data_IF_557493593447
#
_entry.id   IF_557493593447
#
_cell.length_a   1.000
_cell.length_b   1.000
_cell.length_c   1.000
_cell.angle_alpha   90.00
_cell.angle_beta   90.00
_cell.angle_gamma   90.00
#
_symmetry.space_group_name_H-M   'P 1'
#
loop_
_entity.id
_entity.type
_entity.pdbx_description
1 polymer ?
#
# COMPACT_ATOMS: atom_id res chain seq x y z
N UNK A 1 -12.51 22.39 -1.18
CA UNK A 1 -12.05 21.36 -1.26
C UNK A 1 -11.63 20.33 -0.14
N UNK A 2 -10.69 21.10 0.64
CA UNK A 2 -9.79 20.24 1.66
C UNK A 2 -10.13 20.29 2.54
N UNK A 3 -11.41 21.44 2.86
CA UNK A 3 -12.36 21.02 4.11
C UNK A 3 -13.67 20.36 3.80
N UNK A 4 -13.97 19.91 2.68
CA UNK A 4 -14.76 18.77 2.32
C UNK A 4 -14.02 17.13 2.36
N UNK A 5 -13.52 17.50 2.04
CA UNK A 5 -12.07 16.53 2.25
C UNK A 5 -12.02 15.69 3.62
N UNK A 6 -12.11 17.17 4.46
CA UNK A 6 -11.72 16.77 6.32
C UNK A 6 -13.09 16.58 6.89
N UNK A 7 -14.17 16.70 6.09
CA UNK A 7 -15.86 16.55 7.11
C UNK A 7 -16.10 15.43 6.92
N UNK A 8 -15.79 14.68 5.89
CA UNK A 8 -16.67 13.58 5.49
C UNK A 8 -16.34 12.09 6.54
N UNK A 9 -15.67 12.03 7.76
CA UNK A 9 -15.62 10.92 8.41
C UNK A 9 -15.57 11.54 9.99
N UNK A 10 -16.78 11.12 10.71
CA UNK A 10 -16.38 10.84 12.03
C UNK A 10 -15.21 9.84 12.36
N UNK A 11 -13.56 10.34 12.33
CA UNK A 11 -13.26 11.41 13.47
C UNK A 11 -12.19 12.06 12.13
N UNK A 12 -11.61 11.64 11.15
CA UNK A 12 -10.50 12.30 10.02
C UNK A 12 -9.50 11.71 11.02
N UNK A 13 -9.08 11.33 11.95
CA UNK A 13 -7.79 10.72 12.67
C UNK A 13 -7.22 10.28 12.53
N UNK A 14 -7.46 9.28 11.52
CA UNK A 14 -6.72 8.12 11.13
C UNK A 14 -6.30 9.00 9.72
N UNK A 15 -6.56 9.97 8.96
CA UNK A 15 -5.60 10.09 8.17
C UNK A 15 -5.01 11.41 8.94
N UNK A 16 -5.45 12.31 10.09
CA UNK A 16 -4.30 13.24 10.48
C UNK A 16 -3.00 12.52 10.72
N UNK A 17 -3.47 11.28 11.44
CA UNK A 17 -1.92 10.35 12.14
C UNK A 17 -1.22 10.07 11.09
N UNK A 18 -2.08 9.37 9.84
CA UNK A 18 -1.03 9.27 8.95
C UNK A 18 -0.28 10.38 8.28
N UNK A 19 -0.83 11.51 8.07
CA UNK A 19 -0.37 12.67 7.81
C UNK A 19 0.84 12.96 9.04
N UNK A 20 0.89 13.18 9.83
CA UNK A 20 1.38 13.16 10.71
C UNK A 20 2.78 11.90 10.94
N UNK A 21 2.44 11.05 10.82
CA UNK A 21 3.82 10.37 10.59
C UNK A 21 4.35 9.91 9.25
N UNK A 22 3.74 10.79 7.97
CA UNK A 22 4.53 11.18 6.93
C UNK A 22 5.43 12.05 7.07
N UNK A 23 4.65 13.09 8.26
CA UNK A 23 5.56 14.43 8.33
C UNK A 23 7.01 14.15 8.86
N UNK A 24 6.53 13.21 10.14
CA UNK A 24 7.54 12.93 10.82
C UNK A 24 8.79 11.83 9.98
N UNK A 25 8.13 10.81 9.70
CA UNK A 25 8.87 10.04 8.33
C UNK A 25 10.03 10.65 7.54
N UNK A 26 9.43 11.60 7.06
CA UNK A 26 10.00 13.44 5.59
C UNK A 26 10.83 13.73 6.40
N UNK A 27 10.63 14.01 7.82
CA UNK A 27 11.44 14.95 8.77
C UNK A 27 12.72 14.64 9.38
N UNK A 28 12.32 12.86 9.97
CA UNK A 28 13.64 12.37 9.75
C UNK A 28 14.86 11.94 8.27
N UNK A 29 14.12 11.79 7.35
CA UNK A 29 14.62 11.64 6.20
C UNK A 29 15.71 12.68 5.83
N UNK A 30 14.97 14.03 5.74
CA UNK A 30 15.56 15.46 5.58
C UNK A 30 17.19 15.44 6.39
N UNK A 31 16.67 15.07 7.84
CA UNK A 31 17.64 15.22 8.99
C UNK A 31 18.91 14.58 8.54
N UNK A 32 18.45 13.00 8.49
CA UNK A 32 19.83 12.62 7.59
C UNK A 32 20.84 12.81 7.50
N UNK A 33 20.60 13.72 6.25
CA UNK A 33 21.58 14.71 5.18
C UNK A 33 22.07 13.81 4.60
N UNK A 34 21.10 12.89 4.14
CA UNK A 34 21.91 11.45 2.79
C UNK A 34 21.31 12.03 1.59
N UNK A 35 21.38 12.07 0.61
CA UNK A 35 20.84 12.07 -0.62
C UNK A 35 20.28 11.07 -1.41
N UNK A 36 20.32 9.33 -1.02
CA UNK A 36 20.40 8.33 -1.58
C UNK A 36 19.14 7.71 -0.86
N UNK A 37 19.23 8.61 0.81
CA UNK A 37 18.15 7.67 1.54
C UNK A 37 16.89 8.64 1.03
N UNK A 38 16.89 10.23 0.74
CA UNK A 38 15.94 10.94 0.72
C UNK A 38 15.43 10.57 -0.40
N UNK A 39 16.15 10.13 -1.69
CA UNK A 39 15.77 9.90 -3.12
C UNK A 39 14.52 8.55 -2.77
N UNK A 40 15.37 7.84 -2.33
CA UNK A 40 14.46 6.59 -2.25
C UNK A 40 13.47 6.34 -1.15
N UNK A 41 13.76 6.71 -0.26
CA UNK A 41 12.45 6.43 0.54
C UNK A 41 11.13 7.69 0.76
N UNK A 42 11.63 9.21 0.58
CA UNK A 42 10.65 10.10 -0.08
C UNK A 42 9.65 9.87 -1.63
N UNK A 43 10.65 8.76 -1.99
CA UNK A 43 9.86 8.49 -3.44
C UNK A 43 8.91 7.00 -3.05
N UNK A 44 9.36 6.23 -2.43
CA UNK A 44 8.68 5.25 -1.91
C UNK A 44 7.51 5.42 -1.06
N UNK A 45 7.29 6.30 -0.22
CA UNK A 45 6.77 6.62 0.66
C UNK A 45 5.33 7.66 -0.22
N UNK A 46 5.87 8.32 -0.77
CA UNK A 46 5.09 8.92 -2.11
C UNK A 46 3.93 7.79 -3.00
N UNK A 47 4.77 6.93 -3.68
CA UNK A 47 4.14 5.87 -4.10
C UNK A 47 2.81 5.30 -3.58
N UNK A 48 3.19 4.83 -2.41
CA UNK A 48 2.78 4.06 -0.82
C UNK A 48 1.46 4.99 -0.61
N UNK A 49 1.25 6.32 -0.59
CA UNK A 49 -0.02 7.22 -0.75
C UNK A 49 -1.08 7.07 -1.68
N UNK A 50 -0.41 6.21 -2.70
CA UNK A 50 -0.91 6.93 -4.39
C UNK A 50 -2.26 5.62 -4.36
N UNK A 51 -2.70 4.82 -3.66
CA UNK A 51 -3.20 3.43 -3.40
C UNK A 51 -4.46 4.52 -2.47
N UNK A 52 -3.96 5.11 -1.13
CA UNK A 52 -5.00 5.92 -0.22
C UNK A 52 -5.63 6.83 -1.32
N UNK A 53 -5.19 7.79 -1.82
CA UNK A 53 -5.49 8.71 -2.52
C UNK A 53 -6.75 8.11 -3.53
N UNK A 54 -6.58 7.09 -4.36
CA UNK A 54 -7.19 6.53 -5.79
C UNK A 54 -8.21 6.14 -4.95
N UNK A 55 -8.24 5.63 -3.84
CA UNK A 55 -9.26 5.00 -2.85
C UNK A 55 -10.63 5.73 -2.58
N UNK A 56 -9.80 6.91 -1.98
CA UNK A 56 -10.69 8.33 -1.25
C UNK A 56 -11.36 8.58 -2.33
N UNK A 57 -10.47 9.13 -3.09
CA UNK A 57 -11.40 9.84 -4.88
C UNK A 57 -12.59 8.76 -5.27
N UNK A 58 -12.06 7.52 -5.06
CA UNK A 58 -13.52 6.32 -5.90
C UNK A 58 -14.54 6.61 -4.63
N UNK A 59 -14.20 6.77 -3.78
CA UNK A 59 -15.55 6.61 -2.79
C UNK A 59 -16.10 8.12 -2.86
N UNK A 60 -15.36 9.38 -2.66
CA UNK A 60 -16.28 10.60 -2.28
C UNK A 60 -16.74 10.42 -3.68
N UNK A 61 -16.47 10.41 -4.74
CA UNK A 61 -16.65 10.71 -5.97
C UNK A 61 -18.09 9.66 -6.48
N UNK A 62 -18.16 8.35 -5.92
CA UNK A 62 -18.99 7.82 -5.93
C UNK A 62 -20.62 7.71 -5.08
N UNK A 63 -19.98 8.32 -4.02
CA UNK A 63 -20.69 8.32 -2.75
C UNK A 63 -21.74 9.68 -3.37
N UNK A 64 -21.23 10.89 -3.60
CA UNK A 64 -21.72 12.03 -4.37
C UNK A 64 -22.34 12.35 -5.73
N UNK A 65 -21.97 10.95 -5.91
CA UNK A 65 -22.74 10.83 -7.84
C UNK A 65 -21.83 11.58 -8.49
N UNK A 66 -20.79 11.84 -8.02
CA UNK A 66 -20.10 12.88 -9.15
C UNK A 66 -19.12 11.89 -10.29
N UNK A 67 -18.72 10.57 -10.19
CA UNK A 67 -17.94 9.57 -10.75
C UNK A 67 -19.63 8.72 -11.30
N UNK A 68 -19.32 8.31 -12.85
CA UNK A 68 -20.46 7.04 -13.19
C UNK A 68 -19.82 5.69 -12.60
N UNK A 69 -20.64 4.83 -12.59
CA UNK A 69 -20.57 3.44 -11.33
C UNK A 69 -19.45 3.09 -12.28
N UNK A 70 -19.34 3.02 -13.43
CA UNK A 70 -18.04 2.07 -14.25
C UNK A 70 -16.98 2.47 -13.93
N UNK A 71 -16.41 3.78 -13.32
CA UNK A 71 -14.80 3.94 -12.92
C UNK A 71 -14.41 3.16 -11.99
N UNK A 72 -15.40 2.52 -11.03
CA UNK A 72 -14.61 1.89 -10.11
C UNK A 72 -13.85 0.70 -10.87
N UNK A 73 -13.82 -0.16 -11.63
CA UNK A 73 -12.75 -0.87 -11.80
C UNK A 73 -11.49 -0.84 -12.42
N UNK A 74 -11.85 0.07 -13.46
CA UNK A 74 -10.44 0.75 -14.33
C UNK A 74 -9.64 1.39 -12.65
N UNK A 75 -10.31 2.16 -11.97
CA UNK A 75 -9.36 2.57 -10.75
C UNK A 75 -9.42 1.83 -9.68
N UNK A 76 -10.00 0.61 -9.18
CA UNK A 76 -9.39 -0.53 -8.84
C UNK A 76 -7.89 -1.42 -9.27
N UNK A 77 -8.22 -1.61 -10.44
CA UNK A 77 -7.06 -2.23 -11.27
C UNK A 77 -5.93 -1.08 -11.26
N UNK A 78 -6.40 0.55 -11.62
CA UNK A 78 -5.18 1.12 -11.03
C UNK A 78 -4.65 1.30 -9.59
N UNK A 79 -5.68 1.57 -8.65
CA UNK A 79 -5.52 0.76 -7.33
C UNK A 79 -4.48 -0.06 -6.74
N UNK A 80 -5.05 -1.58 -7.53
CA UNK A 80 -4.51 -2.32 -7.37
C UNK A 80 -2.51 -2.25 -7.86
N UNK A 81 -2.05 -1.60 -8.50
CA UNK A 81 -1.23 -1.78 -9.42
C UNK A 81 -0.20 -1.03 -8.75
N UNK A 82 -0.25 0.21 -7.56
CA UNK A 82 0.27 0.70 -6.86
C UNK A 82 0.34 0.50 -5.33
N UNK A 83 -0.56 -0.76 -4.95
CA UNK A 83 -1.09 -1.19 -3.99
C UNK A 83 0.18 -1.96 -3.31
N UNK A 84 1.45 -2.90 -4.40
CA UNK A 84 2.47 -3.06 -3.92
C UNK A 84 3.64 -2.35 -3.20
N UNK A 85 3.04 -0.62 -3.65
CA UNK A 85 4.33 0.15 -2.99
C UNK A 85 4.45 0.42 -1.52
N UNK A 86 2.93 -0.04 -0.95
CA UNK A 86 2.71 0.04 0.26
C UNK A 86 3.76 -1.09 1.59
N UNK A 87 3.48 -2.16 1.22
CA UNK A 87 4.21 -2.96 1.56
C UNK A 87 5.77 -3.02 1.56
N UNK A 88 6.11 -2.82 0.13
CA UNK A 88 7.43 -2.87 -0.20
C UNK A 88 8.24 -1.69 0.46
N UNK A 89 7.97 -0.74 1.24
CA UNK A 89 9.09 -0.18 1.53
C UNK A 89 9.43 -0.66 2.94
N UNK A 90 9.05 -2.20 3.66
CA UNK A 90 9.67 -3.22 4.64
C UNK A 90 10.65 -3.74 3.80
N UNK A 91 11.10 -3.75 2.99
CA UNK A 91 11.83 -4.22 1.92
C UNK A 91 12.68 -3.31 2.08
N UNK A 92 13.21 -2.35 2.39
CA UNK A 92 13.98 -1.01 2.27
C UNK A 92 15.21 -1.36 3.12
N UNK A 93 14.81 -2.07 4.61
CA UNK A 93 15.21 -2.44 5.87
C UNK A 93 16.52 -3.11 5.38
N UNK A 94 16.33 -4.40 4.32
CA UNK A 94 17.59 -5.08 3.82
C UNK A 94 19.00 -3.75 3.63
N UNK A 95 18.37 -2.28 3.29
CA UNK A 95 19.75 -1.40 3.31
C UNK A 95 20.31 -1.21 5.16
N UNK A 96 19.88 -1.49 5.62
CA UNK A 96 20.20 -1.49 7.11
C UNK A 96 21.79 -2.33 7.13
N UNK A 97 22.07 -3.28 6.77
CA UNK A 97 23.37 -3.75 6.34
C UNK A 97 24.11 -3.62 5.55
N UNK A 98 24.37 -2.00 5.46
CA UNK A 98 25.25 -1.53 4.29
C UNK A 98 25.54 0.07 4.92
N UNK A 99 24.82 0.68 6.43
CA UNK A 99 24.67 1.48 7.06
C UNK A 99 26.37 1.33 7.88
N UNK A 100 26.88 2.58 8.43
CA UNK A 100 27.97 2.51 9.76
C UNK A 100 27.23 2.15 10.89
N UNK A 101 28.19 1.25 11.98
CA UNK A 101 27.32 1.27 12.92
C UNK A 101 27.22 2.34 13.77
N UNK A 102 27.29 3.66 13.44
CA UNK A 102 27.19 4.61 14.28
C UNK A 102 25.67 5.34 14.36
N UNK A 103 25.34 4.84 12.60
CA UNK A 103 24.12 5.59 12.14
C UNK A 103 23.02 4.64 12.21
N UNK A 104 23.35 3.58 12.40
CA UNK A 104 22.43 2.27 11.90
C UNK A 104 21.36 1.85 12.49
N UNK A 105 20.97 2.82 14.31
CA UNK A 105 19.82 3.07 14.97
C UNK A 105 19.02 4.15 14.59
N UNK A 106 19.32 5.40 13.95
CA UNK A 106 18.79 6.10 13.00
C UNK A 106 18.55 5.47 12.29
N UNK A 107 19.06 5.38 11.13
CA UNK A 107 18.62 4.41 9.73
C UNK A 107 17.12 3.54 9.89
N UNK A 108 17.82 2.42 10.69
CA UNK A 108 16.65 1.86 11.14
C UNK A 108 15.43 2.39 11.66
N UNK A 109 15.71 2.98 12.83
CA UNK A 109 14.37 3.80 13.14
C UNK A 109 13.16 4.52 11.89
N UNK A 110 13.93 5.15 10.80
CA UNK A 110 13.58 5.64 10.06
C UNK A 110 13.07 5.68 8.96
N UNK A 111 13.93 4.24 8.29
CA UNK A 111 13.00 3.28 7.89
C UNK A 111 11.81 2.66 8.17
N UNK A 112 12.03 2.48 9.34
CA UNK A 112 10.90 2.17 10.15
C UNK A 112 9.65 2.41 10.01
N UNK A 113 9.76 3.79 10.49
CA UNK A 113 8.96 5.11 10.79
C UNK A 113 7.74 4.97 8.63
N UNK A 114 9.17 4.97 7.46
CA UNK A 114 8.65 5.30 6.64
C UNK A 114 8.04 4.05 6.36
N UNK A 115 8.17 2.82 6.66
CA UNK A 115 7.69 1.51 6.02
C UNK A 115 6.21 1.49 6.86
N UNK A 116 6.08 1.55 8.48
CA UNK A 116 5.21 1.73 9.13
C UNK A 116 4.06 2.76 8.83
N UNK A 117 4.49 3.49 8.22
CA UNK A 117 3.26 4.89 7.75
C UNK A 117 3.00 4.32 6.57
N UNK A 118 3.46 3.96 5.42
CA UNK A 118 3.49 3.10 3.96
C UNK A 118 2.27 2.08 4.24
N UNK A 119 2.81 0.91 5.31
CA UNK A 119 2.10 -0.27 5.71
C UNK A 119 0.43 0.36 6.33
N UNK A 120 0.71 1.23 6.81
CA UNK A 120 -0.56 1.90 7.40
C UNK A 120 -2.16 2.62 6.19
N UNK A 121 -1.01 3.66 5.91
CA UNK A 121 -1.77 3.66 4.44
C UNK A 121 -2.18 3.01 3.04
N UNK A 122 -1.74 1.93 2.89
CA UNK A 122 -2.09 0.38 2.29
C UNK A 122 -3.09 0.00 2.76
N UNK A 123 -3.16 -0.40 4.25
CA UNK A 123 -4.32 -0.73 5.01
C UNK A 123 -5.64 0.13 4.99
N UNK A 124 -5.23 0.86 5.51
CA UNK A 124 -6.19 1.90 4.96
C UNK A 124 -7.14 1.99 4.16
N UNK A 125 -6.08 2.33 2.78
CA UNK A 125 -7.01 1.99 1.24
C UNK A 125 -7.60 1.22 1.31
N UNK A 126 -7.11 -0.51 1.83
CA UNK A 126 -7.22 -1.99 1.48
C UNK A 126 -9.31 -1.76 2.23
N UNK A 127 -8.99 -1.09 3.32
CA UNK A 127 -10.42 -1.22 3.72
C UNK A 127 -11.79 -0.22 3.33
N UNK A 128 -11.42 0.54 2.95
CA UNK A 128 -11.76 1.45 2.10
C UNK A 128 -12.47 1.09 0.89
N UNK A 129 -11.52 0.65 -0.14
CA UNK A 129 -11.62 -0.63 -1.11
C UNK A 129 -12.93 -1.76 -0.74
N UNK A 130 -12.49 -2.58 0.22
CA UNK A 130 -13.38 -3.71 0.75
C UNK A 130 -14.76 -3.18 1.23
N UNK A 131 -14.88 -2.07 2.15
CA UNK A 131 -16.52 -1.38 2.00
C UNK A 131 -16.91 -1.22 0.37
N UNK A 132 -16.18 -0.49 -0.31
CA UNK A 132 -17.15 -0.09 -1.91
C UNK A 132 -17.00 -1.64 -2.53
N UNK A 133 -16.22 -2.88 -2.15
CA UNK A 133 -16.66 -4.02 -2.65
C UNK A 133 -17.91 -4.71 -2.01
N UNK A 134 -18.10 -4.47 -0.70
CA UNK A 134 -18.70 -5.18 -0.08
C UNK A 134 -20.38 -4.74 -0.32
N UNK A 135 -20.39 -3.38 -0.47
CA UNK A 135 -21.90 -2.65 -1.12
C UNK A 135 -22.40 -3.50 -2.56
N UNK A 136 -21.27 -4.61 -3.37
CA UNK A 136 -21.76 -4.55 -4.88
C UNK A 136 -21.66 -5.78 -4.87
N UNK A 137 -20.72 -6.70 -3.79
CA UNK A 137 -20.57 -8.21 -3.82
C UNK A 137 -21.23 -8.71 -2.39
N UNK A 138 -21.20 -10.02 -2.18
CA UNK A 138 -21.21 -10.61 -0.77
C UNK A 138 -20.18 -10.72 -0.13
N UNK A 139 -20.36 -10.66 1.03
CA UNK A 139 -19.22 -10.76 2.43
C UNK A 139 -18.21 -11.99 2.09
N UNK A 140 -18.38 -12.94 1.22
CA UNK A 140 -17.50 -14.30 1.01
C UNK A 140 -17.01 -14.01 -0.60
N UNK A 141 -16.91 -13.51 -1.25
CA UNK A 141 -16.67 -12.54 -2.40
C UNK A 141 -16.13 -11.73 -2.38
N UNK A 142 -16.12 -10.67 -1.43
CA UNK A 142 -15.51 -9.24 -0.76
C UNK A 142 -14.04 -9.86 -0.42
N UNK A 143 -13.87 -10.74 0.65
CA UNK A 143 -13.02 -11.48 1.13
C UNK A 143 -12.22 -12.13 0.01
N UNK A 144 -12.61 -13.20 -1.03
CA UNK A 144 -12.03 -13.70 -1.53
C UNK A 144 -11.14 -12.85 -2.39
N UNK A 145 -11.68 -11.68 -3.55
CA UNK A 145 -11.50 -10.76 -3.58
C UNK A 145 -10.04 -10.31 -3.12
N UNK A 146 -10.14 -9.40 -1.85
CA UNK A 146 -9.20 -8.72 -1.09
C UNK A 146 -8.32 -9.78 -0.79
N UNK A 147 -8.37 -10.84 -0.63
CA UNK A 147 -7.11 -12.10 -0.44
C UNK A 147 -6.33 -11.89 -1.90
N UNK A 148 -7.02 -12.53 -2.75
CA UNK A 148 -6.23 -12.28 -4.06
C UNK A 148 -5.76 -10.91 -4.75
N UNK A 149 -5.97 -9.80 -4.27
CA UNK A 149 -5.37 -8.40 -3.93
C UNK A 149 -4.06 -8.61 -3.16
N UNK A 150 -4.18 -9.45 -2.01
CA UNK A 150 -2.88 -9.05 -1.34
C UNK A 150 -2.00 -10.46 -1.75
N UNK A 151 -2.14 -11.28 -2.74
CA UNK A 151 -1.54 -12.13 -3.39
C UNK A 151 -0.73 -11.37 -4.28
N UNK A 152 -1.48 -10.80 -5.03
CA UNK A 152 -0.83 -9.87 -5.81
C UNK A 152 0.21 -8.94 -5.88
N UNK A 153 -0.51 -8.00 -4.50
CA UNK A 153 0.33 -7.07 -3.78
C UNK A 153 1.80 -8.01 -3.46
N UNK A 154 1.69 -9.05 -3.18
CA UNK A 154 2.83 -9.95 -2.32
C UNK A 154 3.70 -10.00 -3.54
N UNK A 155 3.59 -10.37 -4.60
CA UNK A 155 3.87 -10.68 -5.86
C UNK A 155 4.53 -9.48 -6.24
N UNK A 156 3.96 -8.07 -6.20
CA UNK A 156 4.51 -7.01 -6.89
C UNK A 156 5.76 -6.42 -6.08
N UNK A 157 5.75 -7.04 -4.59
CA UNK A 157 6.75 -6.60 -3.78
C UNK A 157 7.98 -7.59 -4.26
N UNK A 158 7.84 -8.35 -4.77
CA UNK A 158 8.62 -9.48 -5.08
C UNK A 158 9.46 -8.87 -6.50
N UNK A 159 8.55 -8.54 -7.16
CA UNK A 159 8.53 -7.91 -8.91
C UNK A 159 9.56 -6.39 -8.60
N UNK A 160 9.16 -5.61 -7.50
CA UNK A 160 9.58 -4.21 -7.41
C UNK A 160 11.13 -4.58 -7.08
N UNK A 161 11.10 -5.59 -5.77
CA UNK A 161 12.60 -5.56 -5.14
C UNK A 161 13.51 -6.32 -5.83
N UNK A 162 12.96 -7.58 -6.44
CA UNK A 162 14.27 -8.04 -7.31
C UNK A 162 14.59 -8.15 -8.74
N UNK A 163 13.33 -7.79 -9.41
CA UNK A 163 13.57 -7.18 -10.80
C UNK A 163 13.49 -5.88 -11.03
N UNK A 164 13.36 -4.94 -10.48
CA UNK A 164 13.44 -3.42 -10.38
C UNK A 164 12.29 -3.39 -11.06
N UNK A 165 10.97 -3.70 -11.40
CA UNK A 165 9.38 -3.50 -12.26
C UNK A 165 8.74 -2.90 -11.41
N UNK A 166 8.95 -1.36 -12.36
CA UNK A 166 7.78 -0.23 -11.31
C UNK A 166 6.67 -0.29 -12.61
N UNK A 167 5.70 0.07 -12.01
CA UNK A 167 4.02 0.12 -12.46
C UNK A 167 4.05 1.15 -13.95
N UNK A 168 4.76 1.56 -14.16
CA UNK A 168 4.91 2.52 -15.39
C UNK A 168 5.80 1.15 -16.69
N UNK A 169 6.09 0.41 -16.15
CA UNK A 169 6.92 -0.51 -17.00
C UNK A 169 6.01 -1.33 -18.18
N UNK A 170 4.87 -1.47 -17.51
CA UNK A 170 3.76 -2.16 -17.92
C UNK A 170 3.12 -1.62 -19.48
N UNK A 171 3.44 0.22 -19.77
CA UNK A 171 3.33 1.14 -20.96
C UNK A 171 4.77 0.86 -21.74
N UNK A 172 6.06 0.71 -21.51
CA UNK A 172 7.12 0.97 -21.77
C UNK A 172 7.33 -0.35 -22.88
N UNK A 173 7.65 -1.56 -22.14
CA UNK A 173 7.69 -2.98 -22.50
C UNK A 173 6.71 -4.27 -22.41
N UNK A 174 6.01 -4.51 -22.57
CA UNK A 174 4.88 -5.43 -21.98
C UNK A 174 5.44 -7.17 -22.74
N UNK A 175 5.89 -7.21 -23.63
CA UNK A 175 6.46 -8.76 -24.22
C UNK A 175 7.56 -8.82 -23.32
N UNK A 176 8.45 -8.09 -22.64
CA UNK A 176 9.80 -8.95 -21.93
C UNK A 176 9.15 -8.60 -20.55
N UNK A 177 7.57 -7.93 -20.25
CA UNK A 177 7.42 -8.19 -18.71
C UNK A 177 6.74 -9.23 -18.66
N UNK A 178 5.99 -9.60 -19.96
CA UNK A 178 5.13 -11.33 -19.66
C UNK A 178 6.13 -12.21 -19.35
N UNK A 179 7.16 -12.01 -20.24
CA UNK A 179 8.23 -13.28 -20.69
C UNK A 179 8.94 -13.46 -18.98
N UNK A 180 8.96 -12.40 -18.23
CA UNK A 180 9.68 -12.45 -17.20
C UNK A 180 8.94 -12.58 -15.78
N UNK A 181 7.42 -12.43 -16.14
CA UNK A 181 6.38 -12.68 -15.30
C UNK A 181 6.21 -14.46 -14.90
N UNK A 182 6.26 -14.75 -16.47
CA UNK A 182 6.27 -15.93 -16.31
C UNK A 182 7.17 -16.52 -15.65
N UNK A 183 8.50 -16.56 -15.99
CA UNK A 183 9.62 -17.17 -15.21
C UNK A 183 10.01 -16.72 -13.83
N UNK A 184 9.26 -15.97 -13.37
CA UNK A 184 9.05 -15.16 -12.00
C UNK A 184 7.98 -16.61 -11.15
N UNK A 185 6.67 -17.08 -12.11
CA UNK A 185 6.05 -17.74 -11.17
C UNK A 185 6.25 -18.80 -10.98
N UNK A 186 7.85 -19.60 -11.67
CA UNK A 186 7.79 -20.82 -11.51
C UNK A 186 8.95 -20.74 -10.81
N UNK A 187 9.51 -19.70 -10.32
CA UNK A 187 10.56 -19.47 -9.54
C UNK A 187 10.44 -19.62 -7.77
N UNK A 188 10.97 -20.86 -7.52
CA UNK A 188 11.04 -21.08 -6.31
C UNK A 188 11.30 -19.86 -5.01
N UNK A 189 11.72 -18.72 -5.29
CA UNK A 189 12.16 -18.11 -4.23
C UNK A 189 11.49 -16.87 -4.33
N UNK A 190 10.51 -16.38 -5.52
CA UNK A 190 9.39 -15.74 -5.91
C UNK A 190 8.50 -15.92 -5.41
N UNK A 191 7.98 -17.77 -5.16
CA UNK A 191 6.83 -18.40 -4.77
C UNK A 191 7.00 -18.02 -3.02
N UNK A 192 8.26 -18.23 -2.38
CA UNK A 192 8.62 -18.42 -1.40
C UNK A 192 8.55 -16.80 -0.65
N UNK A 193 8.65 -15.64 -1.40
CA UNK A 193 8.93 -14.36 -0.50
C UNK A 193 7.33 -14.05 -0.99
N UNK A 194 6.69 -14.42 -1.84
CA UNK A 194 5.10 -14.09 -2.12
C UNK A 194 3.98 -14.48 -1.14
N UNK A 195 4.41 -16.29 -1.01
CA UNK A 195 3.88 -16.86 0.00
C UNK A 195 4.05 -15.99 1.64
N UNK A 196 5.12 -16.04 2.00
CA UNK A 196 5.04 -14.87 3.22
C UNK A 196 4.91 -13.96 3.65
N UNK A 197 4.90 -12.91 2.46
CA UNK A 197 4.66 -11.58 2.47
C UNK A 197 2.46 -12.19 2.29
N UNK A 198 2.15 -12.72 1.26
CA UNK A 198 0.58 -12.66 1.71
C UNK A 198 0.45 -13.24 3.05
N UNK A 199 0.98 -14.30 3.63
CA UNK A 199 0.69 -14.77 4.99
C UNK A 199 0.49 -13.59 6.00
N UNK A 200 2.03 -12.59 5.76
CA UNK A 200 2.19 -11.52 6.74
C UNK A 200 0.57 -10.39 6.28
N UNK A 201 0.75 -10.04 5.35
CA UNK A 201 -0.19 -8.86 4.94
C UNK A 201 -1.64 -9.26 5.21
N UNK A 202 -2.42 -10.72 4.91
CA UNK A 202 -3.71 -11.31 5.09
C UNK A 202 -3.69 -11.54 7.03
N UNK A 203 -3.08 -11.55 7.78
CA UNK A 203 -2.96 -11.85 9.07
C UNK A 203 -3.08 -10.14 9.70
N UNK A 204 -2.23 -9.21 9.46
CA UNK A 204 -2.20 -7.62 9.31
C UNK A 204 -3.92 -7.26 9.33
N UNK A 205 -4.05 -7.63 7.84
CA UNK A 205 -5.24 -6.87 7.24
C UNK A 205 -6.62 -7.58 8.16
N UNK A 206 -6.48 -8.76 8.24
CA UNK A 206 -7.56 -9.62 9.13
C UNK A 206 -7.87 -9.12 10.61
N UNK A 207 -6.64 -8.72 11.23
CA UNK A 207 -6.17 -7.56 12.23
C UNK A 207 -6.85 -6.52 12.58
N UNK A 208 -6.19 -5.77 11.40
CA UNK A 208 -6.49 -4.45 11.76
C UNK A 208 -8.33 -4.05 11.07
N UNK A 209 -9.10 -5.11 10.27
CA UNK A 209 -10.50 -4.76 10.04
C UNK A 209 -10.73 -5.52 11.25
N UNK A 210 -10.74 -6.04 11.99
CA UNK A 210 -11.17 -6.53 13.38
C UNK A 210 -11.25 -5.74 14.38
N UNK A 211 -10.58 -5.16 14.65
CA UNK A 211 -9.88 -3.78 14.83
C UNK A 211 -10.92 -2.81 14.86
N UNK A 212 -10.95 -2.11 13.77
CA UNK A 212 -11.93 -1.24 13.09
C UNK A 212 -13.31 -1.76 13.64
N UNK A 213 -13.63 -2.97 13.07
CA UNK A 213 -15.34 -3.25 13.71
C UNK A 213 -15.12 -3.02 15.06
N UNK A 214 -14.42 -3.84 16.07
CA UNK A 214 -15.19 -3.85 17.35
C UNK A 214 -14.74 -2.21 17.78
N UNK A 215 -14.16 -1.20 17.47
CA UNK A 215 -14.29 -0.27 17.79
C UNK A 215 -15.12 1.49 17.16
N UNK A 216 -15.40 0.99 15.92
CA UNK A 216 -16.89 1.56 15.39
C UNK A 216 -18.20 1.09 15.21
N UNK A 217 -18.25 -0.43 15.96
CA UNK A 217 -19.33 -1.44 15.56
C UNK A 217 -20.22 -1.47 14.81
N UNK A 218 -19.33 -0.91 13.55
CA UNK A 218 -19.98 -1.12 12.10
C UNK A 218 -19.59 -2.18 11.33
N UNK A 219 -20.46 -3.37 11.43
CA UNK A 219 -19.73 -4.38 9.98
C UNK A 219 -19.14 -3.81 8.90
N UNK A 220 -18.70 -4.87 9.11
CA UNK A 220 -17.69 -4.08 6.90
C UNK A 220 -18.74 -4.52 5.92
N UNK A 221 -20.23 -4.79 6.23
CA UNK A 221 -20.82 -5.29 5.03
C UNK A 221 -22.00 -4.21 5.72
#
# INVERSE_FOLDING_TARGET
>A
MLNKLLSVYRSGEGLRMLIMLSVMSIAMVVFRQNYWFFKMLSWNLFLAWIPLFVALFLREGLEDRQLPKWTLWPGLVFWLLFLPNSPYIITDLFHVRHVSEETVWFDTMMIFMCALTGLLAGLYSQLLVHRMLSERLGRTQTWVVMIGCLVLTSFGVYLGRYIRLNSWDLFTDPLELAQLIGKSLVNPFALKLTLSYTFALVTLYTGFTQYVQRRTHEPLD
#
